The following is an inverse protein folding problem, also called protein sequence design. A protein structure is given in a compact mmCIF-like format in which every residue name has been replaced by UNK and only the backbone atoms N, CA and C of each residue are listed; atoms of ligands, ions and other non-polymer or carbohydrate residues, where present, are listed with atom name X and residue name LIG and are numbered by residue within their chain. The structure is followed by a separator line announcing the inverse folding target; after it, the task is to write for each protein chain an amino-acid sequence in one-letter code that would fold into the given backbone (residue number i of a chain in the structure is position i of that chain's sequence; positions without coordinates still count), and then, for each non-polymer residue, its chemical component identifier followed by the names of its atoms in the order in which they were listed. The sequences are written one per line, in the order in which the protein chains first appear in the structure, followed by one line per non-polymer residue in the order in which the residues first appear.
data_IF_056200798369
#
_entry.id   IF_056200798369
#
_cell.length_a   1.000
_cell.length_b   1.000
_cell.length_c   1.000
_cell.angle_alpha   90.00
_cell.angle_beta   90.00
_cell.angle_gamma   90.00
#
_symmetry.space_group_name_H-M   'P 1'
#
loop_
_entity.id
_entity.type
_entity.pdbx_description
1 polymer ?
#
# COMPACT_ATOMS: atom_id res chain seq x y z
N UNK A 1 -2.37 -3.24 13.62
CA UNK A 1 -1.15 -3.21 14.47
C UNK A 1 -0.42 -1.96 14.53
N UNK A 2 0.40 -0.93 15.34
CA UNK A 2 1.10 0.41 15.35
C UNK A 2 2.27 0.01 15.75
N UNK A 3 3.71 0.58 15.11
CA UNK A 3 4.73 0.45 15.90
C UNK A 3 4.84 1.53 16.76
N UNK A 4 5.38 1.24 17.80
CA UNK A 4 5.41 1.95 19.01
C UNK A 4 7.09 2.37 19.56
N UNK A 5 7.71 3.43 19.55
CA UNK A 5 8.82 3.51 19.94
C UNK A 5 9.44 3.51 21.59
N UNK A 6 8.27 3.82 22.21
CA UNK A 6 7.97 3.85 23.88
C UNK A 6 7.38 3.03 24.18
N UNK A 7 7.63 2.21 25.42
CA UNK A 7 6.62 0.94 25.78
C UNK A 7 6.14 1.43 27.28
N UNK A 8 5.57 2.60 27.71
CA UNK A 8 5.57 3.29 28.63
C UNK A 8 3.31 3.74 28.94
N UNK A 9 3.41 3.91 30.54
CA UNK A 9 2.04 4.62 30.52
C UNK A 9 1.18 5.77 30.14
N UNK A 10 2.02 6.65 29.71
CA UNK A 10 1.87 7.81 29.24
C UNK A 10 1.32 7.23 27.22
N UNK A 11 2.07 6.67 26.43
CA UNK A 11 2.34 6.38 25.55
C UNK A 11 1.25 5.73 24.94
N UNK A 12 0.87 4.46 26.06
CA UNK A 12 -0.39 3.40 26.14
C UNK A 12 -1.37 4.14 26.14
N UNK A 13 -1.77 4.98 26.99
CA UNK A 13 -3.25 5.81 27.29
C UNK A 13 -3.43 6.40 26.13
N UNK A 14 -2.68 7.31 25.56
CA UNK A 14 -2.52 8.07 24.78
C UNK A 14 -3.26 7.10 23.22
N UNK A 15 -2.78 6.28 23.49
CA UNK A 15 -3.13 5.08 22.18
C UNK A 15 -4.61 4.46 22.17
N UNK A 16 -4.85 4.16 23.50
CA UNK A 16 -6.44 4.04 23.95
C UNK A 16 -7.17 5.07 23.73
N UNK A 17 -6.96 6.23 24.36
CA UNK A 17 -7.63 7.22 23.90
C UNK A 17 -7.92 8.08 22.61
N UNK A 18 -7.25 7.28 21.77
CA UNK A 18 -7.41 7.65 20.61
C UNK A 18 -8.05 6.53 19.77
N UNK A 19 -8.23 5.45 19.92
CA UNK A 19 -8.12 4.19 18.99
C UNK A 19 -9.40 3.58 19.38
N UNK A 20 -9.59 3.81 21.04
CA UNK A 20 -11.25 2.70 21.51
C UNK A 20 -11.65 3.87 22.15
N UNK A 21 -13.39 3.02 21.83
CA UNK A 21 -14.05 4.15 22.03
C UNK A 21 -14.18 3.96 23.59
N UNK A 22 -15.00 5.35 24.30
CA UNK A 22 -15.05 6.05 26.20
C UNK A 22 -16.04 4.73 26.19
N UNK A 23 -15.78 4.09 27.43
CA UNK A 23 -17.36 3.39 28.20
C UNK A 23 -16.49 2.07 27.54
N UNK A 24 -15.32 1.51 27.14
CA UNK A 24 -15.31 -0.22 26.01
C UNK A 24 -14.77 -0.81 27.13
N UNK A 25 -15.21 -2.06 27.52
CA UNK A 25 -14.48 -2.86 28.32
C UNK A 25 -12.95 -3.19 27.87
N UNK A 26 -11.90 -2.60 28.44
CA UNK A 26 -10.71 -3.41 27.88
C UNK A 26 -10.21 -4.68 28.56
N UNK A 27 -9.87 -6.11 28.38
CA UNK A 27 -9.11 -7.04 28.85
C UNK A 27 -7.45 -7.10 28.50
N UNK A 28 -6.68 -6.87 29.49
CA UNK A 28 -5.19 -7.10 29.60
C UNK A 28 -4.85 -7.83 30.70
N UNK A 29 -3.22 -8.05 30.46
CA UNK A 29 -2.50 -8.68 31.56
C UNK A 29 -2.33 -7.46 32.68
N UNK A 30 -1.82 -8.51 33.71
CA UNK A 30 -1.21 -7.18 35.41
C UNK A 30 -0.57 -6.50 34.79
N UNK A 31 0.09 -5.97 33.82
CA UNK A 31 1.23 -5.32 33.45
C UNK A 31 1.21 -3.64 34.02
N UNK A 32 1.96 -3.42 35.11
CA UNK A 32 1.52 -1.93 36.07
C UNK A 32 1.40 -0.55 34.87
N UNK A 33 1.64 -0.80 33.92
CA UNK A 33 1.11 0.61 32.70
C UNK A 33 -0.38 0.59 32.60
N UNK A 34 -0.81 -0.36 33.02
CA UNK A 34 -2.61 -0.87 32.30
C UNK A 34 -3.08 -0.10 33.37
N UNK A 35 -2.37 0.04 34.62
CA UNK A 35 -2.99 0.32 36.46
C UNK A 35 -3.85 1.44 36.52
N UNK A 36 -3.59 2.51 35.37
CA UNK A 36 -4.22 3.65 35.57
C UNK A 36 -5.42 4.05 34.27
N UNK A 37 -5.93 2.88 33.74
CA UNK A 37 -6.94 2.32 32.56
C UNK A 37 -8.13 2.82 33.09
N UNK A 38 -8.46 1.89 34.60
CA UNK A 38 -9.65 2.26 35.70
C UNK A 38 -10.58 3.71 35.76
N UNK A 39 -9.19 4.49 35.75
CA UNK A 39 -9.06 5.71 36.64
C UNK A 39 -8.89 6.86 35.06
N UNK A 40 -9.60 6.34 33.85
CA UNK A 40 -9.27 7.67 32.83
C UNK A 40 -10.59 8.22 32.84
N UNK A 41 -10.90 9.34 33.05
CA UNK A 41 -12.09 9.83 32.91
C UNK A 41 -13.23 9.69 31.85
N UNK A 42 -12.67 8.52 30.60
CA UNK A 42 -13.27 8.32 29.54
C UNK A 42 -14.33 7.01 29.95
N UNK A 43 -14.25 6.35 31.25
CA UNK A 43 -14.56 5.27 31.57
C UNK A 43 -14.93 4.39 31.58
N UNK A 44 -13.62 3.31 30.85
CA UNK A 44 -13.28 2.60 30.26
C UNK A 44 -13.71 1.63 31.25
N UNK A 45 -14.21 -0.26 31.70
CA UNK A 45 -13.85 -1.21 32.43
C UNK A 45 -12.78 -1.56 31.97
N UNK A 46 -12.18 -2.13 33.00
CA UNK A 46 -10.86 -2.54 32.73
C UNK A 46 -10.73 -3.84 33.20
N UNK A 47 -10.29 -5.12 33.07
CA UNK A 47 -10.55 -6.50 33.35
C UNK A 47 -8.84 -6.82 33.26
N UNK A 48 -8.53 -7.28 34.23
CA UNK A 48 -7.34 -7.97 34.29
C UNK A 48 -7.12 -9.30 34.63
N UNK A 49 -5.94 -10.12 33.65
CA UNK A 49 -5.92 -11.51 33.73
C UNK A 49 -4.58 -11.31 34.54
N UNK A 50 -4.27 -12.15 35.47
CA UNK A 50 -2.70 -12.81 36.01
C UNK A 50 -2.48 -14.05 36.09
N UNK A 51 -1.95 -14.15 34.69
CA UNK A 51 -1.25 -15.29 34.31
C UNK A 51 -0.36 -16.16 35.30
N UNK A 52 -0.08 -15.80 36.65
CA UNK A 52 0.64 -16.57 37.63
C UNK A 52 -0.42 -17.20 38.00
N UNK A 53 -1.27 -17.25 38.40
CA UNK A 53 -3.11 -17.67 38.84
C UNK A 53 -3.49 -18.23 37.48
N UNK A 54 -3.88 -17.28 36.95
CA UNK A 54 -5.04 -18.63 36.04
C UNK A 54 -5.07 -17.62 34.83
N UNK A 55 -5.28 -18.84 33.74
CA UNK A 55 -5.19 -18.44 31.99
C UNK A 55 -6.45 -17.68 31.67
N UNK A 56 -7.28 -18.01 32.38
CA UNK A 56 -8.77 -17.01 32.17
C UNK A 56 -8.95 -17.26 33.40
N UNK A 57 -9.68 -15.78 33.96
CA UNK A 57 -10.28 -15.27 35.18
C UNK A 57 -11.41 -16.32 35.59
N UNK A 58 -11.61 -16.56 36.44
CA UNK A 58 -13.04 -17.42 37.01
C UNK A 58 -14.16 -16.88 37.17
N UNK A 59 -14.13 -15.40 37.70
CA UNK A 59 -14.91 -13.94 38.02
C UNK A 59 -15.66 -13.93 36.88
N UNK A 60 -14.69 -13.53 36.12
CA UNK A 60 -14.89 -12.26 35.06
C UNK A 60 -15.12 -12.74 33.77
N UNK A 61 -15.11 -14.20 33.87
CA UNK A 61 -13.95 -14.92 32.54
C UNK A 61 -12.86 -13.80 30.98
N UNK A 62 -12.60 -13.17 31.89
CA UNK A 62 -11.91 -12.11 31.05
C UNK A 62 -10.10 -13.02 30.69
N UNK A 63 -9.94 -13.01 29.38
CA UNK A 63 -8.86 -14.11 28.58
C UNK A 63 -7.85 -13.12 27.84
N UNK A 64 -6.67 -12.91 27.66
CA UNK A 64 -5.87 -12.45 26.67
C UNK A 64 -5.64 -13.44 25.28
N UNK A 65 -5.72 -14.80 25.50
CA UNK A 65 -5.82 -15.72 24.12
C UNK A 65 -5.98 -15.44 22.96
N UNK A 66 -6.63 -14.65 22.00
CA UNK A 66 -6.72 -14.20 20.84
C UNK A 66 -5.63 -13.21 20.48
N UNK A 67 -5.37 -12.20 21.74
CA UNK A 67 -4.72 -10.82 21.12
C UNK A 67 -2.84 -11.92 21.68
N UNK A 68 -2.71 -13.26 22.15
CA UNK A 68 -1.57 -13.45 22.56
C UNK A 68 -0.99 -14.43 21.04
N UNK A 69 -2.31 -15.43 20.51
CA UNK A 69 -2.59 -16.12 19.06
C UNK A 69 -1.87 -15.72 18.63
N UNK A 70 -2.56 -13.82 18.54
CA UNK A 70 -2.13 -12.96 16.95
C UNK A 70 -0.88 -12.62 16.96
N UNK A 71 -0.87 -12.33 18.12
CA UNK A 71 1.17 -12.14 18.32
C UNK A 71 1.86 -12.85 17.78
N UNK A 72 1.46 -14.57 18.06
CA UNK A 72 1.87 -15.34 17.50
C UNK A 72 2.50 -15.72 16.57
N UNK A 73 1.27 -15.38 15.75
CA UNK A 73 1.16 -15.31 14.16
C UNK A 73 2.12 -14.08 14.08
N UNK A 74 1.87 -13.03 14.16
CA UNK A 74 2.88 -11.79 13.79
C UNK A 74 4.32 -12.28 14.29
N UNK A 75 4.76 -12.86 15.38
CA UNK A 75 6.32 -13.24 15.54
C UNK A 75 6.57 -14.43 14.61
N UNK A 76 5.76 -15.24 13.72
CA UNK A 76 6.47 -15.88 12.97
C UNK A 76 6.27 -15.35 11.95
N UNK A 77 6.19 -14.01 11.21
CA UNK A 77 7.04 -13.52 10.24
C UNK A 77 7.85 -13.24 9.65
N UNK A 78 8.73 -12.97 10.94
CA UNK A 78 10.23 -12.64 11.14
C UNK A 78 11.06 -13.57 11.20
N UNK A 79 10.50 -14.60 11.65
CA UNK A 79 10.93 -15.91 12.33
C UNK A 79 11.16 -16.80 10.75
N UNK A 80 10.27 -16.66 9.90
CA UNK A 80 10.67 -17.55 8.58
C UNK A 80 11.54 -16.72 7.82
N UNK A 81 11.77 -15.72 8.04
CA UNK A 81 13.62 -14.70 7.48
C UNK A 81 14.60 -14.55 8.20
N UNK A 82 14.88 -15.76 9.07
CA UNK A 82 16.00 -15.75 9.85
C UNK A 82 16.25 -14.58 11.40
N UNK A 83 15.30 -13.91 11.57
CA UNK A 83 15.03 -13.43 12.62
C UNK A 83 14.18 -12.14 12.55
N UNK A 84 14.81 -11.30 13.27
CA UNK A 84 13.86 -9.86 13.71
C UNK A 84 14.79 -9.26 13.06
N UNK A 85 14.72 -8.03 12.37
CA UNK A 85 15.23 -7.02 11.93
C UNK A 85 14.82 -5.91 12.47
N UNK A 86 15.28 -5.00 13.14
CA UNK A 86 14.74 -3.57 13.50
C UNK A 86 14.62 -2.98 12.84
N UNK A 87 15.38 -2.39 11.70
CA UNK A 87 14.93 -1.47 10.49
C UNK A 87 13.94 -2.09 9.82
N UNK A 88 13.52 -3.42 9.93
CA UNK A 88 12.08 -3.72 9.08
C UNK A 88 11.13 -3.95 9.55
N UNK A 89 10.50 -3.59 11.07
CA UNK A 89 9.82 -3.42 11.25
C UNK A 89 8.51 -3.28 10.91
N UNK A 90 8.73 -2.18 10.69
CA UNK A 90 6.93 -1.68 9.46
C UNK A 90 6.47 -2.64 8.31
N UNK A 91 8.13 -3.33 7.94
CA UNK A 91 8.00 -4.66 6.36
C UNK A 91 7.38 -5.89 7.18
N UNK A 92 7.23 -5.86 8.38
CA UNK A 92 6.58 -6.92 9.00
C UNK A 92 5.72 -6.92 9.28
N UNK A 93 5.00 -5.71 9.74
CA UNK A 93 3.77 -5.38 10.01
C UNK A 93 2.94 -5.23 8.71
N UNK A 94 3.31 -4.23 7.57
CA UNK A 94 2.59 -4.55 6.48
C UNK A 94 2.25 -6.19 5.99
N UNK A 95 3.42 -6.82 5.65
CA UNK A 95 3.49 -8.00 5.66
C UNK A 95 2.07 -9.09 6.54
N UNK A 96 2.26 -9.01 7.85
CA UNK A 96 1.64 -9.27 8.45
C UNK A 96 -0.08 -9.52 7.92
N UNK A 97 -0.21 -7.41 8.28
CA UNK A 97 -1.18 -7.25 7.87
C UNK A 97 -2.10 -7.57 6.67
N UNK A 98 -1.14 -7.61 5.62
CA UNK A 98 -1.73 -7.64 4.15
C UNK A 98 -2.16 -9.59 4.32
N UNK A 99 -1.02 -10.02 4.50
CA UNK A 99 -1.93 -11.82 4.88
C UNK A 99 -2.59 -12.28 5.62
N UNK A 100 -2.94 -11.22 6.20
CA UNK A 100 -4.67 -11.61 7.36
C UNK A 100 -5.46 -11.07 6.17
N UNK A 101 -5.64 -9.65 5.73
CA UNK A 101 -6.70 -9.59 4.60
C UNK A 101 -6.36 -10.11 3.80
N UNK A 102 -6.07 -10.32 2.96
CA UNK A 102 -5.63 -10.95 1.35
C UNK A 102 -5.04 -12.44 1.10
N UNK A 103 -4.89 -13.23 2.43
CA UNK A 103 -4.39 -14.81 2.32
C UNK A 103 -3.14 -14.55 1.94
N UNK A 104 -2.57 -15.75 1.36
CA UNK A 104 -1.20 -16.03 0.98
C UNK A 104 -0.94 -15.61 -0.48
N UNK A 105 -2.04 -15.46 -1.04
CA UNK A 105 -2.38 -14.97 -2.82
C UNK A 105 -1.16 -13.45 -3.13
N UNK A 106 -1.34 -12.85 -2.32
CA UNK A 106 -1.48 -11.33 -2.05
C UNK A 106 0.60 -11.26 -1.67
N UNK A 107 1.29 -11.90 -0.82
CA UNK A 107 2.39 -11.90 -0.87
C UNK A 107 3.19 -11.95 -2.50
N UNK A 108 3.07 -12.65 -3.03
CA UNK A 108 3.90 -12.59 -4.61
C UNK A 108 3.61 -11.41 -5.27
N UNK A 109 2.42 -10.69 -4.72
CA UNK A 109 1.93 -9.39 -5.54
C UNK A 109 3.00 -8.19 -4.48
N UNK A 110 3.17 -8.34 -3.86
CA UNK A 110 3.78 -7.48 -2.88
C UNK A 110 5.44 -7.28 -3.00
N UNK A 111 5.89 -8.67 -2.87
CA UNK A 111 7.22 -9.18 -3.65
C UNK A 111 7.40 -8.67 -5.08
N UNK A 112 6.68 -8.97 -5.82
CA UNK A 112 6.90 -8.60 -7.34
C UNK A 112 6.88 -7.16 -7.59
N UNK A 113 6.11 -6.43 -6.76
CA UNK A 113 5.94 -4.67 -6.95
C UNK A 113 6.98 -4.15 -6.26
N UNK A 114 7.76 -4.39 -5.44
CA UNK A 114 8.83 -4.60 -4.60
C UNK A 114 9.88 -4.33 -5.70
N UNK A 115 10.72 -6.12 -6.27
CA UNK A 115 11.19 -6.38 -7.20
C UNK A 115 10.96 -5.16 -8.48
N UNK A 116 9.90 -5.43 -9.09
CA UNK A 116 9.33 -4.07 -10.44
C UNK A 116 10.21 -2.87 -9.82
N UNK A 117 9.85 -1.87 -8.83
CA UNK A 117 9.71 -0.51 -8.24
C UNK A 117 11.82 -0.39 -8.46
N UNK A 118 12.30 -1.59 -7.44
CA UNK A 118 13.85 -1.50 -7.84
C UNK A 118 14.09 -1.56 -9.04
N UNK A 119 13.61 -2.25 -9.99
CA UNK A 119 14.23 -2.52 -11.24
C UNK A 119 13.66 -1.33 -12.22
N UNK A 120 12.78 -1.07 -12.31
CA UNK A 120 12.00 0.51 -12.58
C UNK A 120 13.13 1.52 -11.82
N UNK A 121 13.50 2.10 -10.96
CA UNK A 121 14.11 2.51 -10.27
C UNK A 121 15.54 2.88 -10.96
N UNK A 122 16.40 1.44 -10.86
CA UNK A 122 17.84 1.05 -11.23
C UNK A 122 17.66 1.22 -13.02
N UNK A 123 16.54 0.94 -13.66
CA UNK A 123 16.74 1.22 -15.03
C UNK A 123 16.82 2.18 -15.57
N UNK A 124 15.45 3.21 -14.77
CA UNK A 124 15.37 4.58 -14.92
C UNK A 124 17.00 5.35 -14.84
N UNK A 125 17.73 5.00 -13.44
CA UNK A 125 18.80 5.70 -12.98
C UNK A 125 19.78 5.11 -14.20
N UNK A 126 19.93 4.10 -14.91
CA UNK A 126 21.10 4.02 -15.76
C UNK A 126 20.84 4.77 -17.11
N UNK A 127 19.80 4.49 -17.41
CA UNK A 127 19.08 5.34 -19.01
C UNK A 127 19.53 6.72 -18.24
N UNK A 128 19.13 7.54 -17.66
CA UNK A 128 19.49 8.91 -17.07
C UNK A 128 20.59 9.09 -16.99
N UNK A 129 21.89 8.19 -16.50
CA UNK A 129 23.13 8.43 -16.46
C UNK A 129 23.59 8.48 -18.10
N UNK A 130 22.58 7.58 -19.10
CA UNK A 130 23.32 7.37 -20.35
C UNK A 130 23.01 9.03 -21.30
N UNK A 131 21.67 9.43 -21.32
CA UNK A 131 21.06 10.14 -21.57
C UNK A 131 22.02 11.90 -21.16
N UNK A 132 22.33 11.53 -20.17
CA UNK A 132 23.39 12.71 -19.14
C UNK A 132 24.60 12.55 -20.14
N UNK A 133 25.29 11.80 -19.99
CA UNK A 133 26.73 11.82 -21.02
C UNK A 133 26.20 12.44 -22.53
N UNK A 134 25.46 11.84 -23.34
CA UNK A 134 24.78 12.11 -24.79
C UNK A 134 23.94 13.40 -24.31
N UNK A 135 23.72 13.90 -24.01
CA UNK A 135 23.06 14.87 -23.60
C UNK A 135 22.90 16.00 -24.95
N UNK A 136 23.67 16.32 -25.57
CA UNK A 136 23.81 16.94 -26.83
C UNK A 136 23.04 16.46 -27.96
N UNK A 137 23.63 15.22 -28.17
CA UNK A 137 22.93 14.34 -29.47
C UNK A 137 21.76 13.73 -29.26
N UNK A 138 21.15 13.67 -27.81
CA UNK A 138 19.40 13.15 -28.16
C UNK A 138 18.66 14.14 -27.80
N UNK A 139 19.50 15.66 -27.59
CA UNK A 139 18.80 16.93 -27.77
C UNK A 139 18.78 16.85 -29.37
N UNK A 140 19.99 16.99 -30.26
CA UNK A 140 19.42 17.30 -31.44
C UNK A 140 18.80 16.03 -32.31
N UNK A 141 18.77 14.84 -32.11
CA UNK A 141 18.32 13.91 -32.25
C UNK A 141 16.82 13.78 -32.14
N UNK A 142 16.29 14.59 -30.91
CA UNK A 142 14.60 14.66 -30.69
C UNK A 142 14.30 15.92 -31.47
N UNK A 143 15.08 16.80 -31.87
CA UNK A 143 14.84 18.23 -32.39
C UNK A 143 14.61 17.39 -34.14
N UNK A 144 15.75 16.82 -34.66
CA UNK A 144 15.73 16.32 -36.24
C UNK A 144 14.38 15.09 -36.22
N UNK A 145 14.15 14.27 -35.19
CA UNK A 145 12.95 13.75 -35.28
C UNK A 145 11.39 14.14 -35.49
N UNK A 146 11.25 15.57 -34.66
CA UNK A 146 10.02 16.11 -34.43
C UNK A 146 9.98 16.75 -35.70
N UNK A 147 11.00 17.43 -36.46
CA UNK A 147 11.69 18.19 -37.61
C UNK A 147 10.69 17.05 -38.74
N UNK A 148 11.09 15.69 -38.79
CA UNK A 148 11.42 14.80 -40.09
C UNK A 148 9.81 14.54 -39.34
N UNK A 149 9.18 14.64 -38.63
CA UNK A 149 7.54 13.65 -38.30
C UNK A 149 6.64 15.27 -38.62
N UNK A 150 7.52 16.02 -38.73
CA UNK A 150 6.64 17.67 -39.46
C UNK A 150 6.69 17.62 -40.66
N UNK A 151 7.57 17.13 -41.36
CA UNK A 151 7.66 16.92 -42.87
C UNK A 151 7.00 16.35 -43.08
N UNK A 152 5.93 15.37 -42.71
CA UNK A 152 4.83 14.32 -43.13
C UNK A 152 3.54 15.85 -43.40
N UNK A 153 3.50 16.58 -42.55
CA UNK A 153 2.41 17.65 -42.73
C UNK A 153 2.28 18.57 -43.93
N UNK A 154 3.00 18.09 -44.76
CA UNK A 154 3.92 19.30 -46.10
C UNK A 154 2.27 18.07 -47.38
N UNK A 155 2.01 17.03 -46.85
CA UNK A 155 1.31 16.28 -47.62
C UNK A 155 -0.18 16.34 -47.53
N UNK A 156 -0.65 16.89 -46.40
CA UNK A 156 -1.61 17.11 -45.50
C UNK A 156 -2.97 17.64 -46.66
N UNK A 157 -2.18 18.33 -47.25
CA UNK A 157 -3.48 18.73 -48.33
C UNK A 157 -3.57 17.66 -49.30
N UNK A 158 -3.07 16.96 -49.63
CA UNK A 158 -3.23 15.54 -50.39
C UNK A 158 -4.02 14.59 -49.68
N UNK A 159 -3.75 14.74 -48.55
CA UNK A 159 -4.66 13.47 -47.66
C UNK A 159 -6.08 14.26 -47.27
N UNK A 160 -6.20 15.77 -47.36
CA UNK A 160 -7.20 16.21 -47.09
C UNK A 160 -8.44 15.93 -48.11
N UNK A 161 -9.24 15.34 -47.98
CA UNK A 161 -10.40 15.48 -48.83
C UNK A 161 -11.11 16.64 -48.73
N UNK A 162 -11.17 17.73 -49.81
CA UNK A 162 -11.62 18.29 -50.08
C UNK A 162 -13.40 18.54 -50.33
N UNK A 163 -13.64 17.12 -51.31
CA UNK A 163 -14.99 17.06 -51.92
C UNK A 163 -16.05 16.79 -50.99
N UNK A 164 -17.51 17.64 -50.60
CA UNK A 164 -17.98 17.46 -49.86
C UNK A 164 -18.76 16.24 -49.50
N UNK A 165 -19.23 15.68 -50.46
CA UNK A 165 -19.77 14.60 -51.39
C UNK A 165 -19.03 13.09 -50.42
N UNK A 166 -17.35 13.30 -50.69
CA UNK A 166 -16.77 12.04 -49.84
C UNK A 166 -16.31 12.48 -48.22
N UNK A 167 -16.39 13.41 -47.74
CA UNK A 167 -16.45 13.90 -46.82
C UNK A 167 -18.07 13.52 -45.67
N UNK A 168 -19.12 13.95 -46.13
CA UNK A 168 -20.29 14.12 -45.95
C UNK A 168 -21.41 12.74 -46.46
N UNK A 169 -21.00 12.22 -47.45
CA UNK A 169 -21.55 10.72 -47.69
C UNK A 169 -20.43 9.73 -48.47
N UNK A 170 -20.54 8.76 -47.16
CA UNK A 170 -19.32 7.85 -47.46
C UNK A 170 -19.62 6.82 -48.42
N UNK A 171 -18.69 6.17 -48.69
CA UNK A 171 -18.73 5.13 -50.07
C UNK A 171 -19.93 3.50 -50.11
N UNK A 172 -20.75 3.69 -48.51
CA UNK A 172 -21.66 2.82 -47.59
C UNK A 172 -22.84 3.33 -47.60
N UNK A 173 -22.87 4.44 -48.01
CA UNK A 173 -24.52 5.66 -47.64
C UNK A 173 -25.46 4.69 -48.43
N UNK A 174 -26.34 4.84 -47.61
CA UNK A 174 -27.76 3.62 -48.75
C UNK A 174 -28.51 4.63 -49.81
N UNK A 175 -28.09 6.12 -49.25
CA UNK A 175 -28.99 6.97 -50.73
C UNK A 175 -28.55 6.82 -51.67
N UNK A 176 -26.93 6.09 -51.89
CA UNK A 176 -26.22 6.19 -52.94
C UNK A 176 -26.59 5.08 -53.50
N UNK A 177 -27.18 4.18 -53.83
CA UNK A 177 -28.13 3.22 -54.31
C UNK A 177 -29.48 3.43 -54.33
N UNK A 178 -30.09 4.35 -54.40
CA UNK A 178 -31.69 4.77 -54.21
C UNK A 178 -31.96 5.11 -55.66
N UNK A 179 -30.87 5.28 -56.73
CA UNK A 179 -31.47 6.13 -58.09
C UNK A 179 -30.76 4.88 -59.02
N UNK A 180 -30.18 4.09 -58.77
CA UNK A 180 -30.16 3.01 -59.78
C UNK A 180 -31.36 2.20 -60.29
#
# INVERSE_FOLDING_TARGET
MVLVRRRDAATLTNIILKFIRPGTTIMSDSWRAYSQLSRLLAGYRHLTVNHMVNFVDPHTAAHTHNIESLWQKFKMVPKRKYGLNTRRYTDYIREFLWRREFGSIGIHMIFVHREIDVFIHKLFFRFGLIVHKFRFEFLVASLLCTAFCGYGLRWIEELTTKDPQFVFSPNNAPWRYEYA
#
